data_IF_462655580498
#
_entry.id   IF_462655580498
#
_cell.length_a   1.000
_cell.length_b   1.000
_cell.length_c   1.000
_cell.angle_alpha   90.00
_cell.angle_beta   90.00
_cell.angle_gamma   90.00
#
_symmetry.space_group_name_H-M   'P 1'
#
loop_
_entity.id
_entity.type
_entity.pdbx_description
1 polymer ?
#
# COMPACT_ATOMS: atom_id res chain seq x y z
N UNK A 1 -24.93 -35.79 16.57
CA UNK A 1 -24.34 -34.54 16.48
C UNK A 1 -23.29 -34.27 16.37
N UNK A 2 -22.50 -34.42 15.47
CA UNK A 2 -20.98 -34.25 15.38
C UNK A 2 -20.41 -32.85 15.88
N UNK A 3 -19.47 -32.55 17.24
CA UNK A 3 -19.24 -31.12 17.13
C UNK A 3 -17.72 -31.17 16.44
N UNK A 4 -18.52 -29.60 15.82
CA UNK A 4 -17.18 -28.93 15.06
C UNK A 4 -16.39 -28.58 16.49
N UNK A 5 -14.90 -29.11 15.67
CA UNK A 5 -13.51 -28.36 16.11
C UNK A 5 -13.19 -27.22 15.33
N UNK A 6 -13.05 -25.85 16.09
CA UNK A 6 -12.23 -24.81 15.68
C UNK A 6 -10.97 -24.75 16.35
N UNK A 7 -10.05 -25.00 14.97
CA UNK A 7 -8.81 -24.67 15.14
C UNK A 7 -8.60 -23.50 15.22
N UNK A 8 -8.15 -22.83 16.64
CA UNK A 8 -7.83 -21.43 16.67
C UNK A 8 -6.51 -21.55 16.52
N UNK A 9 -5.96 -21.08 15.59
CA UNK A 9 -4.65 -21.11 15.32
C UNK A 9 -3.76 -19.73 15.52
N UNK A 10 -3.57 -19.45 16.69
CA UNK A 10 -2.98 -17.84 17.41
C UNK A 10 -1.44 -18.00 16.28
N UNK A 11 -1.55 -16.66 15.61
CA UNK A 11 -0.33 -16.39 15.12
C UNK A 11 0.53 -15.92 16.40
N UNK A 12 1.68 -16.72 16.92
CA UNK A 12 2.41 -15.98 17.88
C UNK A 12 3.21 -14.66 17.45
N UNK A 13 2.46 -13.66 17.59
CA UNK A 13 2.42 -12.45 16.91
C UNK A 13 3.66 -11.83 17.47
N UNK A 14 3.95 -12.27 19.06
CA UNK A 14 4.49 -11.46 19.55
C UNK A 14 6.35 -12.39 19.31
N UNK A 15 6.81 -13.43 18.92
CA UNK A 15 7.88 -13.59 17.94
C UNK A 15 8.16 -13.10 16.86
N UNK A 16 6.99 -12.95 16.02
CA UNK A 16 6.83 -12.38 14.45
C UNK A 16 7.41 -10.75 14.60
N UNK A 17 6.28 -10.27 15.44
CA UNK A 17 6.61 -8.28 15.93
C UNK A 17 8.11 -8.65 16.60
N UNK A 18 8.06 -8.62 17.43
CA UNK A 18 9.50 -8.52 18.64
C UNK A 18 10.69 -8.87 18.32
N UNK A 19 10.76 -10.26 17.77
CA UNK A 19 11.65 -11.22 17.20
C UNK A 19 12.40 -10.43 16.18
N UNK A 20 11.16 -10.60 14.68
CA UNK A 20 11.59 -10.53 13.32
C UNK A 20 11.32 -9.37 12.75
N UNK A 21 10.45 -8.61 13.20
CA UNK A 21 9.93 -7.43 12.38
C UNK A 21 10.45 -6.15 12.80
N UNK A 22 11.13 -6.52 14.44
CA UNK A 22 11.69 -5.11 14.97
C UNK A 22 13.10 -4.99 14.78
N UNK A 23 13.80 -6.10 14.28
CA UNK A 23 15.28 -6.33 13.64
C UNK A 23 15.62 -6.15 12.32
N UNK A 24 14.64 -5.89 11.53
CA UNK A 24 15.03 -5.62 10.37
C UNK A 24 15.49 -4.34 9.96
N UNK A 25 16.60 -4.34 9.19
CA UNK A 25 17.42 -3.05 8.93
C UNK A 25 16.81 -2.91 7.44
N UNK A 26 17.26 -1.44 6.76
CA UNK A 26 16.65 -1.00 5.65
C UNK A 26 16.88 -2.26 4.40
N UNK A 27 18.15 -2.30 4.83
CA UNK A 27 18.66 -3.68 3.47
C UNK A 27 17.92 -5.05 3.71
N UNK A 28 17.45 -5.52 5.00
CA UNK A 28 16.55 -6.40 4.76
C UNK A 28 15.38 -6.32 5.03
N UNK A 29 14.60 -5.39 4.82
CA UNK A 29 13.35 -4.62 4.46
C UNK A 29 13.16 -4.58 3.13
N UNK A 30 14.24 -4.00 2.16
CA UNK A 30 14.73 -3.84 0.95
C UNK A 30 14.50 -5.15 -0.17
N UNK A 31 15.49 -5.60 0.39
CA UNK A 31 15.30 -7.50 -0.19
C UNK A 31 14.17 -8.33 -0.32
N UNK A 32 13.35 -7.93 0.84
CA UNK A 32 11.92 -8.53 1.05
C UNK A 32 10.93 -7.98 -0.03
N UNK A 33 11.29 -6.70 0.17
CA UNK A 33 10.17 -5.87 -0.91
C UNK A 33 10.65 -6.23 -2.69
N UNK A 34 11.66 -6.12 -2.61
CA UNK A 34 12.14 -6.62 -4.30
C UNK A 34 11.47 -8.06 -4.60
N UNK A 35 11.90 -9.15 -3.64
CA UNK A 35 11.36 -10.93 -3.32
C UNK A 35 9.98 -10.45 -3.37
N UNK A 36 9.00 -9.63 -3.19
CA UNK A 36 7.69 -9.78 -2.59
C UNK A 36 7.27 -8.29 -2.99
N UNK A 37 7.45 -7.72 -4.10
CA UNK A 37 6.97 -6.72 -4.21
C UNK A 37 5.44 -5.99 -4.57
N UNK A 38 4.53 -6.98 -5.19
CA UNK A 38 3.34 -7.11 -5.31
C UNK A 38 2.40 -7.21 -4.07
N UNK A 39 2.80 -7.88 -2.85
CA UNK A 39 2.56 -8.02 -1.48
C UNK A 39 2.62 -7.09 -0.71
N UNK A 40 3.23 -6.75 -1.11
CA UNK A 40 4.52 -5.19 -0.08
C UNK A 40 3.27 -4.31 -0.51
N UNK A 41 2.86 -3.89 -1.80
CA UNK A 41 2.12 -2.88 -2.72
C UNK A 41 0.40 -2.60 -2.16
N UNK A 42 0.61 -4.49 -2.26
CA UNK A 42 -0.89 -4.62 -1.64
C UNK A 42 -1.28 -3.76 -0.01
N UNK A 43 -0.18 -4.26 0.66
CA UNK A 43 -0.30 -4.19 2.42
C UNK A 43 -0.43 -2.92 2.15
N UNK A 44 1.00 -1.70 2.07
CA UNK A 44 1.12 -0.37 1.92
C UNK A 44 -0.41 0.49 1.42
N UNK A 45 -0.91 -0.09 0.14
CA UNK A 45 -2.28 0.38 -0.39
C UNK A 45 -3.32 0.20 0.86
N UNK A 46 -3.63 -1.21 1.52
CA UNK A 46 -4.73 -1.17 2.12
C UNK A 46 -4.28 -0.69 3.75
N UNK A 47 -3.21 -0.39 4.21
CA UNK A 47 -3.25 0.20 5.26
C UNK A 47 -3.04 1.68 5.22
N UNK A 48 -1.88 2.70 4.01
CA UNK A 48 -2.12 3.71 4.09
C UNK A 48 -2.54 4.58 2.82
N UNK A 49 -2.74 3.84 1.56
CA UNK A 49 -3.57 4.08 0.14
C UNK A 49 -4.71 4.87 0.18
N UNK A 50 -5.00 5.29 -0.32
CA UNK A 50 -6.55 5.87 -1.00
C UNK A 50 -6.83 5.94 -2.29
N UNK A 51 -7.91 5.57 -2.90
CA UNK A 51 -8.85 6.00 -4.28
C UNK A 51 -9.42 6.85 -4.02
N UNK A 52 -8.93 8.16 -4.42
CA UNK A 52 -9.47 9.40 -4.57
C UNK A 52 -9.96 9.79 -6.50
N UNK A 53 -11.02 10.86 -6.76
CA UNK A 53 -11.67 10.87 -8.04
C UNK A 53 -11.53 13.01 -7.66
N UNK A 54 -10.86 12.66 -8.66
CA UNK A 54 -10.96 14.39 -8.92
C UNK A 54 -11.51 14.68 -10.33
N UNK A 55 -12.89 15.65 -10.27
CA UNK A 55 -13.58 15.46 -11.53
C UNK A 55 -13.19 14.10 -12.33
N UNK A 56 -13.58 13.33 -11.63
CA UNK A 56 -13.73 12.31 -12.79
C UNK A 56 -12.42 11.58 -13.23
N UNK A 57 -11.25 12.17 -12.79
CA UNK A 57 -9.74 11.58 -12.95
C UNK A 57 -9.37 10.96 -11.24
N UNK A 58 -9.25 9.66 -11.95
CA UNK A 58 -8.88 8.69 -10.64
C UNK A 58 -7.35 8.94 -10.13
N UNK A 59 -6.89 9.06 -8.80
CA UNK A 59 -5.74 9.10 -8.77
C UNK A 59 -5.66 8.13 -7.49
N UNK A 60 -4.99 7.01 -7.05
CA UNK A 60 -3.95 6.89 -5.59
C UNK A 60 -3.20 7.62 -5.24
N UNK A 61 -3.59 7.28 -3.32
CA UNK A 61 -2.48 8.50 -2.96
C UNK A 61 -2.02 7.70 -1.67
N UNK A 62 -0.84 7.30 -1.69
CA UNK A 62 -0.54 7.11 -0.31
C UNK A 62 0.66 7.98 0.28
N UNK A 63 0.47 7.91 1.44
CA UNK A 63 0.92 9.07 2.42
C UNK A 63 1.68 8.08 4.02
N UNK A 64 2.70 8.69 3.84
CA UNK A 64 3.23 7.55 5.31
C UNK A 64 4.25 8.57 6.17
N UNK A 65 4.05 9.39 7.53
CA UNK A 65 5.23 9.95 8.28
C UNK A 65 6.47 9.22 7.96
N UNK A 66 7.07 8.22 8.03
CA UNK A 66 8.04 7.30 7.46
C UNK A 66 8.80 7.53 6.04
N UNK A 67 9.75 8.15 5.34
CA UNK A 67 10.07 8.47 4.39
C UNK A 67 10.29 7.42 3.40
N UNK A 68 11.35 6.26 4.60
CA UNK A 68 12.19 5.18 3.90
C UNK A 68 10.84 3.97 3.53
N UNK A 69 9.63 4.32 4.13
CA UNK A 69 8.45 2.99 3.65
C UNK A 69 7.99 4.30 2.03
N UNK A 70 7.70 4.91 2.35
CA UNK A 70 7.88 5.61 0.57
C UNK A 70 8.38 5.25 -0.46
N UNK A 71 9.70 5.82 0.29
CA UNK A 71 10.87 5.33 -0.60
C UNK A 71 10.65 3.89 -1.55
N UNK A 72 10.45 2.97 -0.48
CA UNK A 72 10.51 1.81 -1.13
C UNK A 72 9.22 1.28 -1.86
N UNK A 73 7.99 2.16 -1.52
CA UNK A 73 6.93 1.43 -2.21
C UNK A 73 7.44 2.27 -3.67
N UNK A 74 8.16 3.46 -3.92
CA UNK A 74 8.17 4.08 -4.87
C UNK A 74 9.65 3.05 -5.98
N UNK A 75 10.61 2.40 -5.02
CA UNK A 75 11.36 1.82 -5.88
C UNK A 75 10.39 0.61 -6.39
N UNK A 76 9.43 -0.13 -5.60
CA UNK A 76 8.75 -1.54 -5.77
C UNK A 76 8.05 -0.93 -7.13
N UNK A 77 7.47 0.28 -7.21
CA UNK A 77 6.63 0.50 -8.15
C UNK A 77 7.81 0.78 -9.60
N UNK A 78 8.95 1.37 -9.56
CA UNK A 78 9.20 1.66 -10.76
C UNK A 78 9.63 0.11 -10.89
N UNK A 79 10.40 -0.81 -10.33
CA UNK A 79 11.12 -2.02 -10.49
C UNK A 79 10.02 -2.82 -11.07
N UNK A 80 8.39 -2.79 -11.41
CA UNK A 80 7.70 -3.05 -12.01
C UNK A 80 7.11 -2.14 -12.72
N UNK A 81 7.89 -1.33 -13.73
CA UNK A 81 7.59 -0.40 -14.66
C UNK A 81 7.07 0.60 -14.63
N UNK A 82 6.37 0.81 -13.12
CA UNK A 82 5.18 1.66 -13.21
C UNK A 82 6.15 3.12 -13.38
N UNK A 83 5.74 4.23 -14.34
CA UNK A 83 6.61 5.94 -14.48
C UNK A 83 5.56 6.73 -13.79
N UNK A 84 6.09 7.07 -12.40
CA UNK A 84 5.51 7.93 -11.08
C UNK A 84 5.98 9.01 -11.12
N UNK A 85 5.92 9.71 -9.93
CA UNK A 85 6.32 11.30 -9.78
C UNK A 85 7.05 10.60 -8.49
N UNK A 86 8.26 11.61 -7.93
CA UNK A 86 9.33 11.38 -7.00
C UNK A 86 8.37 11.34 -5.96
N UNK A 87 8.25 10.95 -4.67
CA UNK A 87 7.23 11.21 -3.48
C UNK A 87 7.95 12.51 -2.80
N UNK A 88 6.96 13.46 -2.51
CA UNK A 88 7.40 14.78 -2.01
C UNK A 88 6.78 15.00 -0.47
N UNK A 89 7.36 15.84 0.07
CA UNK A 89 7.28 16.33 1.46
C UNK A 89 5.81 17.06 1.78
N UNK A 90 4.88 16.65 2.65
CA UNK A 90 3.38 17.96 2.91
C UNK A 90 4.19 18.43 4.07
N UNK A 91 4.20 19.25 3.85
CA UNK A 91 3.61 19.96 5.26
C UNK A 91 2.60 21.07 5.68
N UNK A 92 1.11 19.91 6.36
CA UNK A 92 0.74 19.78 6.94
C UNK A 92 -0.03 21.53 7.90
N UNK A 93 -0.77 22.15 8.36
CA UNK A 93 -0.99 23.10 9.46
C UNK A 93 -0.62 22.26 10.73
N UNK A 94 0.00 22.96 11.27
CA UNK A 94 0.01 22.46 12.90
C UNK A 94 -1.31 22.02 13.60
N UNK A 95 -1.11 20.99 14.38
CA UNK A 95 -0.34 20.36 15.01
C UNK A 95 0.25 18.96 14.50
N UNK A 96 0.05 19.12 13.18
CA UNK A 96 0.28 17.81 12.38
C UNK A 96 1.56 17.49 11.93
N UNK A 97 2.31 16.33 12.40
CA UNK A 97 3.74 15.89 11.70
C UNK A 97 3.72 16.25 10.02
N UNK A 98 5.09 16.51 9.76
CA UNK A 98 4.92 16.24 7.87
C UNK A 98 4.72 14.95 7.99
N UNK A 99 4.00 14.93 6.42
CA UNK A 99 3.86 13.39 5.99
C UNK A 99 4.27 13.34 4.65
N UNK A 100 5.07 12.28 3.92
CA UNK A 100 5.67 11.79 2.57
C UNK A 100 4.29 11.53 1.69
N UNK A 101 4.14 12.17 0.60
CA UNK A 101 3.02 11.83 -0.11
C UNK A 101 3.78 11.13 -1.76
N UNK A 102 3.03 10.01 -1.92
CA UNK A 102 3.06 9.25 -3.56
C UNK A 102 1.49 9.39 -3.74
N UNK A 103 1.56 9.63 -5.31
CA UNK A 103 0.63 8.98 -6.20
C UNK A 103 0.84 8.93 -7.42
N UNK A 104 -0.41 7.85 -7.61
CA UNK A 104 -0.40 7.17 -9.14
C UNK A 104 -1.81 8.16 -9.76
N UNK A 105 -1.64 8.73 -11.02
CA UNK A 105 -2.64 9.13 -11.33
C UNK A 105 -2.97 9.06 -12.99
N UNK A 106 -4.21 9.04 -13.45
CA UNK A 106 -4.79 8.45 -14.56
C UNK A 106 -5.23 7.41 -14.92
N UNK A 107 -6.07 7.34 -15.29
CA UNK A 107 -7.19 5.66 -15.14
C UNK A 107 -6.50 4.68 -15.51
N UNK A 108 -5.51 4.53 -16.69
CA UNK A 108 -5.06 3.55 -17.14
C UNK A 108 -3.84 3.21 -16.20
N UNK A 109 -3.48 3.76 -15.27
CA UNK A 109 -2.12 3.49 -14.16
C UNK A 109 -3.07 3.35 -13.17
N UNK A 110 -3.99 3.78 -12.55
CA UNK A 110 -4.74 3.23 -11.46
C UNK A 110 -5.24 2.03 -11.62
N UNK A 111 -5.92 1.71 -12.85
CA UNK A 111 -6.61 0.38 -12.98
C UNK A 111 -5.55 -0.91 -13.08
N UNK A 112 -4.33 -0.28 -13.32
CA UNK A 112 -3.31 -1.06 -14.23
C UNK A 112 -2.64 -1.31 -12.52
N UNK A 113 -2.37 -0.74 -11.50
CA UNK A 113 -2.18 -0.96 -10.19
C UNK A 113 -2.94 -1.74 -9.63
N UNK A 114 -4.04 -1.47 -9.37
CA UNK A 114 -5.20 -2.38 -8.69
C UNK A 114 -5.57 -3.37 -9.24
N UNK A 115 -5.51 -3.83 -10.54
CA UNK A 115 -5.52 -5.03 -10.92
C UNK A 115 -4.42 -5.52 -10.68
N UNK A 116 -3.00 -4.85 -10.34
CA UNK A 116 -1.78 -5.50 -10.23
C UNK A 116 -1.95 -6.48 -8.63
N UNK A 117 -2.19 -5.39 -7.82
CA UNK A 117 -1.78 -5.47 -6.37
C UNK A 117 -3.42 -6.18 -6.13
N UNK A 118 -4.77 -6.42 -6.49
CA UNK A 118 -6.01 -6.83 -6.24
C UNK A 118 -6.07 -6.70 -4.72
N UNK A 119 -6.05 -5.74 -4.14
CA UNK A 119 -6.99 -5.09 -2.67
C UNK A 119 -7.87 -5.99 -2.37
N UNK A 120 -8.20 -6.79 -0.86
CA UNK A 120 -8.70 -7.00 -0.87
C UNK A 120 -9.55 -6.19 0.63
N UNK A 121 -9.27 -5.09 1.43
CA UNK A 121 -10.07 -4.58 2.46
C UNK A 121 -10.67 -3.27 1.90
N UNK A 122 -10.03 -2.72 0.72
CA UNK A 122 -10.20 -1.44 0.53
C UNK A 122 -10.86 -1.83 -0.64
N UNK A 123 -11.76 -0.23 -1.16
CA UNK A 123 -12.69 0.12 -2.42
C UNK A 123 -13.67 -0.23 -2.04
N UNK A 124 -14.80 0.70 -2.70
CA UNK A 124 -15.98 0.12 -2.12
C UNK A 124 -16.85 0.14 -3.83
N UNK A 125 -18.00 -1.16 -3.99
CA UNK A 125 -17.63 -1.29 -5.38
C UNK A 125 -18.86 0.22 -5.92
N UNK A 126 -18.73 0.77 -5.52
CA UNK A 126 -19.33 2.10 -6.35
C UNK A 126 -17.88 3.08 -6.70
N UNK A 127 -16.43 2.86 -6.51
CA UNK A 127 -15.74 3.48 -6.42
C UNK A 127 -15.18 2.31 -7.64
N UNK A 128 -14.84 1.12 -7.61
CA UNK A 128 -15.06 0.30 -8.65
C UNK A 128 -15.34 0.32 -9.89
N UNK A 129 -16.90 0.44 -10.04
CA UNK A 129 -17.50 0.35 -10.62
C UNK A 129 -17.29 2.03 -12.06
N UNK A 130 -17.10 2.75 -10.75
CA UNK A 130 -16.91 4.11 -11.50
C UNK A 130 -15.57 4.66 -11.96
N UNK A 131 -14.68 3.99 -11.66
CA UNK A 131 -13.19 3.24 -12.64
C UNK A 131 -13.24 2.47 -14.10
N UNK A 132 -14.14 1.55 -13.70
CA UNK A 132 -14.10 0.30 -14.71
C UNK A 132 -15.07 0.23 -16.04
N UNK A 133 -16.13 1.29 -15.58
CA UNK A 133 -17.32 1.25 -16.39
C UNK A 133 -17.27 2.54 -17.08
N UNK A 134 -16.72 3.77 -16.77
CA UNK A 134 -16.38 4.73 -17.62
C UNK A 134 -15.43 4.81 -18.54
#
# INVERSE_FOLDING_TARGET
>A
MSKIRYYVKVADAEKFFDIWYKNLNFDEMNKIVNEFPVDFLRGIYESDGCLIFYKNSPSIVITNVNKNTVLLTNKALTNLGFKIRKPYLRIPKEPRKPIWVFGIGGKKLVKSFLDMIKPVIKNTHKDLKTLYET
#
